data_IF_271288421045
#
_entry.id   IF_271288421045
#
_cell.length_a   1.000
_cell.length_b   1.000
_cell.length_c   1.000
_cell.angle_alpha   90.00
_cell.angle_beta   90.00
_cell.angle_gamma   90.00
#
_symmetry.space_group_name_H-M   'P 1'
#
loop_
_entity.id
_entity.type
_entity.pdbx_description
1 polymer ?
#
# COMPACT_ATOMS: atom_id res chain seq x y z
N UNK A 1 1.75 -7.63 -15.21
CA UNK A 1 0.17 -8.18 -15.35
C UNK A 1 -0.65 -7.79 -14.09
N UNK A 2 -0.68 -8.48 -13.11
CA UNK A 2 -1.06 -8.31 -12.05
C UNK A 2 -1.14 -6.78 -11.35
N UNK A 3 0.28 -6.23 -11.35
CA UNK A 3 0.38 -4.67 -10.83
C UNK A 3 0.36 -3.55 -11.83
N UNK A 4 0.12 -3.72 -13.15
CA UNK A 4 -0.16 -2.87 -14.08
C UNK A 4 -1.56 -3.05 -14.58
N UNK A 5 -2.38 -3.47 -14.25
CA UNK A 5 -3.93 -3.80 -14.15
C UNK A 5 -4.36 -2.95 -12.92
N UNK A 6 -3.34 -2.81 -11.79
CA UNK A 6 -3.80 -2.20 -10.22
C UNK A 6 -3.09 -0.91 -10.38
N UNK A 7 -2.05 -0.28 -11.62
CA UNK A 7 -1.85 0.79 -11.04
C UNK A 7 -2.74 1.28 -12.12
N UNK A 8 -3.23 1.22 -13.38
CA UNK A 8 -4.18 1.27 -14.64
C UNK A 8 -5.42 1.85 -13.72
N UNK A 9 -5.45 0.96 -12.69
CA UNK A 9 -7.39 0.93 -11.95
C UNK A 9 -7.43 2.68 -10.98
N UNK A 10 -5.60 2.38 -10.03
CA UNK A 10 -5.48 3.72 -9.46
C UNK A 10 -5.42 4.93 -10.43
N UNK A 11 -4.63 4.57 -11.60
CA UNK A 11 -4.26 6.06 -12.89
C UNK A 11 -5.83 6.43 -13.09
N UNK A 12 -6.58 5.62 -13.07
CA UNK A 12 -8.00 6.14 -13.65
C UNK A 12 -9.11 6.81 -12.55
N UNK A 13 -8.78 6.90 -11.55
CA UNK A 13 -9.05 7.49 -10.00
C UNK A 13 -8.53 8.32 -8.93
N UNK A 14 -6.90 8.37 -9.64
CA UNK A 14 -6.23 9.32 -8.71
C UNK A 14 -6.43 10.60 -8.77
N UNK A 15 -6.16 12.00 -7.81
CA UNK A 15 -5.52 11.43 -6.57
C UNK A 15 -6.26 10.81 -6.26
N UNK A 16 -6.23 10.04 -5.04
CA UNK A 16 -6.66 9.08 -4.34
C UNK A 16 -6.19 9.58 -2.51
N UNK A 17 -7.37 11.04 -2.24
CA UNK A 17 -6.61 11.37 -0.62
C UNK A 17 -6.83 10.26 0.01
N UNK A 18 -6.21 10.60 1.69
CA UNK A 18 -5.91 9.70 2.12
C UNK A 18 -7.18 10.49 3.38
N UNK A 19 -8.05 10.27 4.05
CA UNK A 19 -9.28 10.68 5.07
C UNK A 19 -8.64 10.13 6.26
N UNK A 20 -8.54 8.73 6.22
CA UNK A 20 -8.00 7.82 7.18
C UNK A 20 -7.44 7.38 7.58
N UNK A 21 -6.18 7.06 8.32
CA UNK A 21 -5.10 6.05 8.20
C UNK A 21 -4.49 5.82 9.65
N UNK A 22 -4.94 4.50 10.41
CA UNK A 22 -4.64 3.98 11.53
C UNK A 22 -3.86 2.30 11.47
N UNK A 23 -2.98 2.15 12.44
CA UNK A 23 -2.19 1.37 12.28
C UNK A 23 -1.89 0.39 13.56
N UNK A 24 -2.61 -0.80 13.62
CA UNK A 24 -2.99 -1.63 15.20
C UNK A 24 -1.70 -2.94 14.69
N UNK A 25 -0.71 -3.41 15.08
CA UNK A 25 -0.18 -4.39 14.34
C UNK A 25 -1.10 -5.58 14.81
N UNK A 26 -1.04 -6.44 13.68
CA UNK A 26 -0.41 -6.46 12.49
C UNK A 26 -1.01 -5.68 11.04
N UNK A 27 -2.40 -4.74 11.60
CA UNK A 27 -3.02 -4.42 10.75
C UNK A 27 -2.92 -2.95 10.23
N UNK A 28 -2.54 -2.52 9.55
CA UNK A 28 -2.41 -1.02 8.26
C UNK A 28 -3.33 -1.01 7.85
N UNK A 29 -4.26 0.27 7.94
CA UNK A 29 -5.45 0.62 6.82
C UNK A 29 -5.06 1.93 6.33
N UNK A 30 -5.74 2.47 5.39
CA UNK A 30 -5.84 3.54 4.91
C UNK A 30 -7.15 3.84 4.16
N UNK A 31 -7.72 4.90 4.05
CA UNK A 31 -9.06 5.11 3.19
C UNK A 31 -9.43 6.67 2.71
N UNK A 32 -9.95 6.41 1.60
CA UNK A 32 -10.77 7.84 1.48
C UNK A 32 -12.25 7.72 0.92
N UNK A 33 -12.60 8.74 0.22
CA UNK A 33 -13.73 8.42 -0.79
C UNK A 33 -13.82 7.76 -1.73
N UNK A 34 -14.42 6.57 -1.35
CA UNK A 34 -14.75 5.34 -2.32
C UNK A 34 -13.51 4.38 -2.55
N UNK A 35 -12.38 4.98 -1.69
CA UNK A 35 -11.02 3.93 -1.91
C UNK A 35 -10.86 3.37 -0.46
N UNK A 36 -10.01 2.26 -0.26
CA UNK A 36 -9.30 1.99 0.64
C UNK A 36 -8.22 0.52 0.77
N UNK A 37 -7.59 0.90 1.37
CA UNK A 37 -6.18 -0.17 1.54
C UNK A 37 -6.46 -0.84 3.08
N UNK A 38 -6.09 -2.28 3.10
CA UNK A 38 -5.70 -2.67 4.16
C UNK A 38 -4.19 -3.42 3.94
N UNK A 39 -3.50 -3.59 5.05
CA UNK A 39 -2.23 -5.07 4.93
C UNK A 39 -2.15 -5.50 6.34
N UNK A 40 -2.18 -6.80 6.24
CA UNK A 40 -1.23 -7.27 7.54
C UNK A 40 -0.12 -8.14 7.67
N UNK A 41 0.11 -7.63 6.06
CA UNK A 41 1.55 -8.11 5.63
C UNK A 41 2.74 -6.98 6.60
N UNK A 42 4.15 -7.01 6.44
CA UNK A 42 4.82 -6.06 6.37
C UNK A 42 5.15 -4.78 5.92
N UNK A 43 4.90 -3.73 6.44
CA UNK A 43 5.21 -2.78 5.59
C UNK A 43 6.59 -1.44 5.81
N UNK A 44 6.59 -0.86 5.09
CA UNK A 44 7.78 0.25 5.32
C UNK A 44 7.07 1.64 4.36
N UNK A 45 7.38 2.56 4.79
CA UNK A 45 7.19 3.96 4.28
C UNK A 45 8.55 4.25 3.58
N UNK A 46 9.23 4.60 2.19
CA UNK A 46 10.30 5.32 1.83
C UNK A 46 10.08 6.94 2.09
N UNK A 47 10.93 7.23 1.69
CA UNK A 47 11.39 8.91 1.32
C UNK A 47 11.17 8.98 -0.27
N UNK A 48 11.63 10.22 -0.63
CA UNK A 48 11.87 10.51 -1.71
C UNK A 48 13.44 10.00 -2.41
N UNK A 49 14.05 9.94 -1.54
CA UNK A 49 15.40 9.01 -1.98
C UNK A 49 15.67 7.98 -1.51
N UNK A 50 14.66 7.44 -0.96
CA UNK A 50 14.57 5.63 -1.19
C UNK A 50 15.16 5.13 0.21
N UNK A 51 15.23 6.46 0.93
CA UNK A 51 15.84 6.43 2.71
C UNK A 51 14.07 5.84 3.51
N UNK A 52 14.38 4.96 4.28
CA UNK A 52 13.71 3.84 5.12
C UNK A 52 13.15 5.59 6.36
N UNK A 53 11.51 5.84 5.88
CA UNK A 53 11.16 7.29 7.22
C UNK A 53 10.58 5.96 8.08
N UNK A 54 9.79 5.57 7.97
CA UNK A 54 9.13 4.78 9.25
C UNK A 54 8.96 3.49 8.36
N UNK A 55 8.27 2.35 9.29
CA UNK A 55 7.79 0.71 8.80
C UNK A 55 6.84 0.22 10.39
N UNK A 56 6.15 -0.98 9.43
CA UNK A 56 6.01 -1.62 11.35
C UNK A 56 6.40 -1.84 12.58
N UNK A 57 7.86 -1.60 11.97
CA UNK A 57 8.44 -2.20 13.23
C UNK A 57 9.02 -0.87 14.48
N UNK A 58 8.59 0.40 13.87
CA UNK A 58 9.11 1.38 14.00
C UNK A 58 8.15 1.67 15.78
N UNK A 59 8.67 2.31 16.71
CA UNK A 59 8.41 2.12 17.82
C UNK A 59 7.08 3.02 17.87
N UNK A 60 7.02 4.13 17.19
CA UNK A 60 5.98 5.02 17.33
C UNK A 60 4.93 4.76 16.07
N UNK A 61 5.14 3.74 15.36
CA UNK A 61 4.56 3.44 13.84
C UNK A 61 3.03 3.65 13.95
N UNK A 62 2.17 3.74 14.68
CA UNK A 62 0.80 4.51 14.69
C UNK A 62 0.70 5.71 15.02
N UNK A 63 1.35 6.54 15.14
CA UNK A 63 1.68 8.06 15.16
C UNK A 63 2.47 8.64 13.85
N UNK A 64 2.86 8.04 13.34
CA UNK A 64 3.99 8.31 12.01
C UNK A 64 2.96 7.79 10.85
N UNK A 65 1.61 7.13 10.90
CA UNK A 65 0.49 6.60 10.17
C UNK A 65 0.17 7.65 9.91
N UNK A 66 -0.64 8.18 11.36
CA UNK A 66 -1.60 8.99 11.37
C UNK A 66 -1.24 10.54 10.45
N UNK A 67 -0.16 10.68 10.24
CA UNK A 67 0.74 12.23 9.49
C UNK A 67 0.85 10.97 7.90
N UNK A 68 -0.17 10.26 7.32
CA UNK A 68 -0.38 10.24 5.95
C UNK A 68 -2.15 10.73 5.64
N UNK A 69 -2.69 11.11 7.09
CA UNK A 69 -3.78 12.10 6.48
C UNK A 69 -3.63 13.01 5.91
N UNK A 70 -4.54 13.55 4.48
CA UNK A 70 -4.11 14.42 3.59
C UNK A 70 -3.15 14.71 2.80
N UNK A 71 -2.22 13.24 2.44
CA UNK A 71 -1.57 12.78 2.08
C UNK A 71 -2.20 11.90 0.03
N UNK A 72 -2.00 12.42 -0.70
CA UNK A 72 -2.72 11.53 -1.97
C UNK A 72 -2.17 10.26 -2.52
N UNK A 73 -2.61 9.69 -2.56
CA UNK A 73 -2.07 8.27 -3.83
C UNK A 73 -2.25 8.88 -5.17
N UNK A 74 -0.64 8.99 -5.42
CA UNK A 74 -1.06 9.23 -7.02
C UNK A 74 -0.57 8.45 -8.23
N UNK A 75 -0.47 6.89 -7.93
CA UNK A 75 0.05 5.56 -8.32
C UNK A 75 0.16 4.36 -7.59
N UNK A 76 0.62 3.86 -8.32
CA UNK A 76 1.11 2.09 -8.03
C UNK A 76 2.04 1.92 -8.93
N UNK A 77 3.08 1.14 -8.08
CA UNK A 77 4.01 0.46 -8.62
C UNK A 77 4.46 -0.78 -8.05
N UNK A 78 5.65 -1.79 -8.76
CA UNK A 78 6.30 -2.85 -8.15
C UNK A 78 6.90 -2.47 -7.12
N UNK A 79 6.48 -3.35 -6.02
CA UNK A 79 7.32 -3.29 -4.47
C UNK A 79 8.86 -3.54 -5.22
N UNK A 80 9.45 -4.43 -5.51
CA UNK A 80 10.36 -5.04 -6.20
C UNK A 80 10.76 -5.09 -7.82
N UNK A 81 11.78 -5.62 -8.09
CA UNK A 81 12.01 -5.60 -9.63
C UNK A 81 12.10 -7.02 -9.97
N UNK A 82 12.09 -8.04 -9.43
CA UNK A 82 12.36 -9.33 -9.32
C UNK A 82 11.10 -9.88 -9.12
N UNK A 83 10.34 -9.58 -7.29
CA UNK A 83 8.95 -10.00 -7.50
C UNK A 83 7.96 -8.99 -7.42
N UNK A 84 7.20 -8.72 -8.56
CA UNK A 84 6.13 -7.93 -9.17
C UNK A 84 5.11 -8.00 -8.50
N UNK A 85 4.66 -8.73 -7.92
CA UNK A 85 3.17 -8.45 -7.23
C UNK A 85 2.99 -7.92 -5.88
N UNK A 86 3.82 -7.53 -5.14
CA UNK A 86 3.54 -6.35 -4.14
C UNK A 86 3.43 -5.30 -4.67
N UNK A 87 2.36 -4.04 -4.01
CA UNK A 87 2.44 -2.85 -4.66
C UNK A 87 3.05 -1.83 -3.74
N UNK A 88 3.72 -1.14 -4.34
CA UNK A 88 4.36 0.13 -3.31
C UNK A 88 3.07 1.51 -4.08
N UNK A 89 2.63 1.72 -3.12
CA UNK A 89 2.10 3.30 -3.09
C UNK A 89 2.72 4.27 -3.35
N UNK A 90 2.00 5.20 -4.37
CA UNK A 90 3.07 6.32 -4.68
C UNK A 90 2.35 7.45 -4.47
N UNK A 91 3.26 8.03 -3.56
CA UNK A 91 2.43 9.48 -2.58
C UNK A 91 2.68 10.59 -3.13
N UNK A 92 1.86 11.53 -3.02
CA UNK A 92 2.08 13.01 -3.70
C UNK A 92 3.28 13.71 -3.81
N UNK A 93 3.90 13.75 -2.42
CA UNK A 93 4.55 13.79 -2.01
C UNK A 93 6.42 13.16 -2.24
N UNK A 94 6.04 12.61 -3.03
CA UNK A 94 7.45 11.71 -3.30
C UNK A 94 7.70 10.55 -2.66
N UNK A 95 6.98 10.14 -1.58
CA UNK A 95 7.23 8.92 -0.38
C UNK A 95 6.19 7.50 -1.31
N UNK A 96 6.44 6.31 -0.79
CA UNK A 96 6.32 5.11 -1.30
C UNK A 96 5.95 4.28 0.17
N UNK A 97 4.93 4.07 -0.02
CA UNK A 97 4.63 2.90 1.10
C UNK A 97 4.24 1.08 0.12
N UNK A 98 5.44 0.44 0.56
CA UNK A 98 6.02 -0.68 0.19
C UNK A 98 5.33 -1.56 1.03
N UNK A 99 4.74 -2.85 0.17
CA UNK A 99 4.21 -3.87 1.49
C UNK A 99 4.84 -4.95 1.32
N UNK A 100 5.05 -6.24 1.79
CA UNK A 100 6.17 -7.27 1.69
C UNK A 100 5.01 -8.55 2.11
N UNK A 101 4.48 -9.16 0.89
CA UNK A 101 3.37 -10.27 1.30
C UNK A 101 4.47 -11.30 1.40
N UNK A 102 4.93 -11.81 2.52
CA UNK A 102 5.81 -12.82 2.97
C UNK A 102 5.06 -14.17 3.21
N UNK A 103 4.13 -14.21 3.91
CA UNK A 103 3.48 -15.16 4.57
C UNK A 103 1.84 -15.56 4.00
N UNK A 104 1.11 -16.26 3.93
CA UNK A 104 -0.09 -17.06 3.72
C UNK A 104 -1.37 -16.69 4.04
N UNK A 105 -1.11 -16.18 5.35
CA UNK A 105 -2.21 -15.72 6.20
C UNK A 105 -2.55 -13.79 6.40
N UNK A 106 -1.33 -13.45 5.63
CA UNK A 106 -0.99 -11.59 5.86
C UNK A 106 -1.17 -11.20 4.49
N UNK A 107 -2.43 -11.14 4.18
CA UNK A 107 -3.17 -10.58 2.57
C UNK A 107 -2.55 -8.73 2.80
N UNK A 108 -2.63 -8.33 1.63
CA UNK A 108 -2.87 -7.04 1.26
C UNK A 108 -4.09 -6.63 0.39
N UNK A 109 -5.03 -6.01 0.86
CA UNK A 109 -6.63 -5.52 -0.12
C UNK A 109 -6.64 -4.17 -0.52
N UNK A 110 -7.02 -4.12 -1.81
CA UNK A 110 -6.81 -2.30 -2.28
C UNK A 110 -8.16 -2.52 -3.00
N UNK A 111 -9.10 -1.60 -2.49
CA UNK A 111 -10.54 -1.61 -2.97
C UNK A 111 -10.26 -0.23 -3.34
N UNK A 112 -10.74 -0.03 -5.03
CA UNK A 112 -11.32 1.58 -5.77
C UNK A 112 -12.53 1.17 -6.34
N UNK A 113 -13.45 1.96 -6.53
CA UNK A 113 -14.32 2.20 -7.47
C UNK A 113 -14.72 1.08 -8.46
N UNK A 114 -15.01 -0.11 -8.27
CA UNK A 114 -15.61 -1.14 -9.38
C UNK A 114 -14.80 -2.18 -9.25
N UNK A 115 -13.28 -2.00 -8.48
CA UNK A 115 -12.28 -3.01 -8.54
C UNK A 115 -11.93 -3.45 -7.14
N UNK A 116 -11.89 -4.37 -6.70
CA UNK A 116 -10.72 -5.23 -5.47
C UNK A 116 -9.59 -5.90 -6.23
N UNK A 117 -8.55 -5.92 -5.54
CA UNK A 117 -7.06 -5.94 -5.67
C UNK A 117 -6.84 -7.04 -4.17
N UNK A 118 -6.98 -8.11 -3.76
CA UNK A 118 -6.05 -8.71 -3.08
C UNK A 118 -4.74 -9.82 -3.33
N UNK A 119 -3.45 -9.40 -2.31
CA UNK A 119 -2.29 -9.85 -2.22
C UNK A 119 -1.83 -10.82 -2.09
N UNK A 120 -1.52 -11.99 -1.74
CA UNK A 120 -1.16 -13.11 -0.67
C UNK A 120 -0.36 -13.86 -1.26
N UNK A 121 0.71 -14.39 -0.79
CA UNK A 121 1.86 -15.46 -1.09
C UNK A 121 1.16 -16.85 -1.49
N UNK A 122 -0.47 -17.26 -0.72
CA UNK A 122 -0.98 -18.89 -1.40
C UNK A 122 -1.74 -18.16 -2.66
N UNK A 123 -1.69 -17.13 -2.89
CA UNK A 123 -3.08 -16.87 -4.10
C UNK A 123 -2.37 -17.61 -5.28
N UNK A 124 -2.91 -18.81 -5.99
CA UNK A 124 -2.87 -19.40 -7.03
C UNK A 124 -2.34 -18.66 -8.48
N UNK A 125 -2.81 -17.28 -8.50
CA UNK A 125 -2.36 -16.85 -9.62
C UNK A 125 -1.44 -15.44 -9.32
N UNK A 126 -0.24 -16.30 -8.30
CA UNK A 126 1.09 -15.49 -8.11
C UNK A 126 2.07 -16.37 -7.99
N UNK A 127 1.75 -18.02 -8.23
CA UNK A 127 2.61 -18.84 -8.32
C UNK A 127 2.77 -18.80 -10.21
#
# INVERSE_FOLDING_TARGET
>A
MFIDEISSAVAERAPLAVASADYQEPSLSLSGDSWSFSTLSPWRLLTADGTVAFSWKTRDAREAVSGLIGVEIVGVRSQGRLLTSDPALVLSDGRRLEVFSDHHTDPWVLSVPGNTFVGSPSDPAWI
#
